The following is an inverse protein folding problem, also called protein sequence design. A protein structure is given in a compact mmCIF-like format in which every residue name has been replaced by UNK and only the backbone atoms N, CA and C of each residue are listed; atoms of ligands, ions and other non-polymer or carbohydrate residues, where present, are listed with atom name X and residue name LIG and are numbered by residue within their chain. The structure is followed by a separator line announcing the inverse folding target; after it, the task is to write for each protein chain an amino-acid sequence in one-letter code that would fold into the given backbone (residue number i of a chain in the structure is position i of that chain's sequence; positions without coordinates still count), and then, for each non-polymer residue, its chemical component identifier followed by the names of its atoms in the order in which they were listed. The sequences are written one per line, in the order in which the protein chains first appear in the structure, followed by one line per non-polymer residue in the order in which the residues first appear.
data_IF_069650582906
#
_entry.id   IF_069650582906
#
_cell.length_a   1.000
_cell.length_b   1.000
_cell.length_c   1.000
_cell.angle_alpha   90.00
_cell.angle_beta   90.00
_cell.angle_gamma   90.00
#
_symmetry.space_group_name_H-M   'P 1'
#
loop_
_entity.id
_entity.type
_entity.pdbx_description
1 polymer ?
#
# COMPACT_ATOMS: atom_id res chain seq x y z
N UNK A 1 -1.35 25.60 -1.91
CA UNK A 1 -2.14 25.52 -2.55
C UNK A 1 -3.23 24.78 -2.17
N UNK A 2 -4.83 25.02 -2.96
CA UNK A 2 -5.61 25.18 -2.38
C UNK A 2 -6.74 23.63 -1.99
N UNK A 3 -6.99 22.85 -1.08
CA UNK A 3 -7.54 21.82 -1.08
C UNK A 3 -8.26 21.76 -2.31
N UNK A 4 -8.29 20.30 -2.82
CA UNK A 4 -8.99 19.58 -4.20
C UNK A 4 -10.10 18.98 -3.39
N UNK A 5 -11.59 19.75 -4.39
CA UNK A 5 -12.48 19.55 -4.40
C UNK A 5 -13.32 18.05 -4.38
N UNK A 6 -12.40 17.39 -5.44
CA UNK A 6 -13.02 16.20 -6.05
C UNK A 6 -11.72 15.48 -6.23
N UNK A 7 -11.72 14.40 -5.32
CA UNK A 7 -10.47 13.19 -5.30
C UNK A 7 -11.16 11.88 -5.56
N UNK A 8 -10.51 11.49 -6.55
CA UNK A 8 -10.64 9.77 -7.45
C UNK A 8 -10.07 8.82 -6.49
N UNK A 9 -10.05 7.98 -6.20
CA UNK A 9 -9.48 7.08 -5.37
C UNK A 9 -9.36 5.59 -7.09
N UNK A 10 -7.92 5.31 -7.02
CA UNK A 10 -7.88 4.69 -8.01
C UNK A 10 -7.06 3.51 -7.76
N UNK A 11 -7.56 1.93 -7.81
CA UNK A 11 -6.35 1.23 -7.68
C UNK A 11 -5.43 1.00 -8.37
N UNK A 12 -4.61 1.02 -8.08
CA UNK A 12 -3.57 1.14 -8.75
C UNK A 12 -2.75 0.06 -9.83
N UNK A 13 -3.63 -1.03 -8.76
CA UNK A 13 -3.44 -2.88 -9.78
C UNK A 13 -4.17 -2.87 -10.64
N UNK A 14 -5.47 -1.82 -11.31
CA UNK A 14 -6.55 -2.23 -11.68
C UNK A 14 -5.51 -2.69 -13.25
N UNK A 15 -4.79 -1.44 -13.49
CA UNK A 15 -4.16 -1.60 -15.05
C UNK A 15 -2.88 -2.68 -15.57
N UNK A 16 -2.45 -2.97 -14.31
CA UNK A 16 -1.48 -3.96 -14.09
C UNK A 16 -2.35 -5.30 -14.11
N UNK A 17 -3.38 -5.42 -13.31
CA UNK A 17 -4.13 -6.88 -13.30
C UNK A 17 -5.03 -7.23 -14.71
N UNK A 18 -5.80 -6.29 -15.01
CA UNK A 18 -7.33 -6.01 -15.86
C UNK A 18 -6.67 -6.14 -17.36
N UNK A 19 -5.88 -4.36 -17.72
CA UNK A 19 -6.33 -4.05 -18.85
C UNK A 19 -5.27 -4.52 -19.32
N UNK A 20 -4.05 -4.94 -19.47
CA UNK A 20 -2.74 -5.29 -20.44
C UNK A 20 -2.32 -6.73 -20.28
N UNK A 21 -1.87 -6.81 -20.82
CA UNK A 21 -1.06 -8.81 -20.88
C UNK A 21 -0.02 -8.14 -20.81
N UNK A 22 1.77 -9.12 -20.16
CA UNK A 22 2.64 -8.53 -19.72
C UNK A 22 3.66 -9.13 -21.49
N UNK A 23 4.24 -8.35 -21.89
CA UNK A 23 4.87 -6.60 -21.03
C UNK A 23 4.38 -5.85 -21.45
N UNK A 24 3.84 -4.79 -20.11
CA UNK A 24 2.91 -3.73 -20.71
C UNK A 24 4.12 -2.45 -20.95
N UNK A 25 3.40 -2.22 -21.36
CA UNK A 25 4.37 -0.42 -22.03
C UNK A 25 3.83 0.57 -20.98
N UNK A 26 5.11 2.09 -21.10
CA UNK A 26 4.93 2.53 -20.39
C UNK A 26 3.02 4.11 -20.23
N UNK A 27 3.24 3.72 -21.74
CA UNK A 27 1.87 4.25 -22.57
C UNK A 27 0.34 3.67 -21.89
N UNK A 28 0.53 2.54 -21.87
CA UNK A 28 -0.54 1.46 -21.35
C UNK A 28 -0.46 1.98 -19.52
N UNK A 29 0.50 1.96 -19.05
CA UNK A 29 0.25 2.06 -17.69
C UNK A 29 -0.56 3.66 -17.52
N UNK A 30 0.20 4.75 -18.03
CA UNK A 30 -0.12 5.90 -18.25
C UNK A 30 -1.87 6.62 -18.34
N UNK A 31 -2.50 5.02 -18.84
CA UNK A 31 -4.10 4.92 -18.71
C UNK A 31 -4.61 5.73 -17.51
N UNK A 32 -3.94 5.10 -16.92
CA UNK A 32 -4.39 5.54 -15.34
C UNK A 32 -5.15 6.71 -14.58
N UNK A 33 -4.01 7.22 -15.35
CA UNK A 33 -4.56 8.93 -15.04
C UNK A 33 -4.79 9.20 -16.21
N UNK A 34 -5.14 8.98 -17.97
CA UNK A 34 -5.56 9.53 -18.91
C UNK A 34 -7.31 9.44 -18.69
N UNK A 35 -7.65 8.37 -18.10
CA UNK A 35 -9.26 8.35 -17.92
C UNK A 35 -9.97 9.13 -17.23
N UNK A 36 -9.03 10.29 -16.55
CA UNK A 36 -9.77 11.18 -15.61
C UNK A 36 -9.54 12.24 -16.09
N UNK A 37 -8.81 12.66 -17.75
CA UNK A 37 -8.79 13.59 -18.25
C UNK A 37 -9.72 14.71 -19.32
N UNK A 38 -10.09 15.27 -18.42
CA UNK A 38 -11.61 16.01 -18.68
C UNK A 38 -12.89 16.12 -17.90
N UNK A 39 -12.26 15.29 -16.54
CA UNK A 39 -13.12 15.27 -15.92
C UNK A 39 -12.82 16.01 -14.81
N UNK A 40 -13.92 16.89 -13.91
CA UNK A 40 -13.89 17.22 -12.85
C UNK A 40 -12.89 16.69 -11.32
N UNK A 41 -12.53 15.74 -11.37
CA UNK A 41 -11.45 15.37 -10.53
C UNK A 41 -9.92 16.01 -10.82
N UNK A 42 -9.60 16.88 -9.31
CA UNK A 42 -8.16 17.37 -9.06
C UNK A 42 -7.07 16.85 -8.59
N UNK A 43 -7.68 15.49 -8.05
CA UNK A 43 -6.60 14.93 -7.07
C UNK A 43 -6.81 13.26 -7.56
N UNK A 44 -5.78 12.47 -7.31
CA UNK A 44 -5.96 11.10 -7.58
C UNK A 44 -5.34 10.38 -6.34
N UNK A 45 -5.95 9.48 -5.14
CA UNK A 45 -5.46 8.82 -4.13
C UNK A 45 -5.24 7.65 -4.94
N UNK A 46 -4.14 7.34 -5.04
CA UNK A 46 -3.76 5.93 -6.21
C UNK A 46 -3.23 5.13 -4.97
N UNK A 47 -3.70 3.81 -5.39
CA UNK A 47 -3.21 2.82 -4.23
C UNK A 47 -1.67 2.45 -4.41
N UNK A 48 -0.56 2.43 -3.79
CA UNK A 48 0.54 1.52 -4.42
C UNK A 48 1.05 0.39 -4.12
N UNK A 49 -0.18 -0.70 -3.74
CA UNK A 49 0.11 -1.88 -3.10
C UNK A 49 -0.46 -2.13 -1.78
N UNK A 50 -0.45 -3.64 -1.65
CA UNK A 50 -0.95 -4.22 -0.30
C UNK A 50 -0.27 -4.56 0.61
N UNK A 51 0.29 -3.35 1.72
CA UNK A 51 0.48 -3.57 2.94
C UNK A 51 2.10 -3.10 2.70
N UNK A 52 3.11 -3.74 3.05
CA UNK A 52 4.85 -3.50 2.57
C UNK A 52 4.81 -4.24 1.08
N UNK A 53 3.62 -4.98 0.34
CA UNK A 53 4.53 -5.69 -1.38
C UNK A 53 3.73 -4.60 -1.86
N UNK A 54 4.32 -3.44 -2.49
CA UNK A 54 3.96 -2.78 -3.69
C UNK A 54 4.34 -3.07 -4.84
N UNK A 55 3.75 -2.49 -5.79
CA UNK A 55 3.26 -2.40 -7.35
C UNK A 55 4.85 -1.50 -7.93
N UNK A 56 5.40 -0.91 -7.49
CA UNK A 56 6.34 0.10 -7.70
C UNK A 56 8.14 -0.14 -6.89
N UNK A 57 9.00 0.39 -7.51
CA UNK A 57 10.49 -0.02 -6.54
C UNK A 57 10.52 0.84 -5.21
N UNK A 58 10.90 -0.23 -4.65
CA UNK A 58 10.97 0.04 -3.29
C UNK A 58 12.22 -0.56 -2.17
N UNK A 59 12.98 0.27 -1.28
CA UNK A 59 13.69 -0.99 -0.87
C UNK A 59 13.80 -0.33 0.43
N UNK A 60 12.45 -0.13 1.13
CA UNK A 60 11.58 -0.23 2.36
C UNK A 60 10.92 -1.41 1.84
N UNK A 61 9.68 -1.44 1.02
CA UNK A 61 8.71 -2.79 0.87
C UNK A 61 9.63 -3.78 -0.22
N UNK A 62 8.53 -4.99 -0.48
CA UNK A 62 9.25 -6.04 -1.48
C UNK A 62 7.75 -5.58 -2.65
N UNK A 63 8.83 -5.67 -3.87
CA UNK A 63 8.03 -5.87 -4.83
C UNK A 63 6.32 -7.04 -4.79
N UNK A 64 5.34 -6.96 -5.29
CA UNK A 64 4.21 -7.92 -4.97
C UNK A 64 4.69 -8.82 -5.78
N UNK A 65 4.34 -10.13 -5.15
CA UNK A 65 4.43 -11.71 -5.52
C UNK A 65 5.50 -11.71 -5.52
N UNK A 66 7.10 -11.69 -5.34
CA UNK A 66 8.09 -11.64 -4.88
C UNK A 66 8.54 -13.17 -4.55
N UNK A 67 8.23 -13.09 -3.42
CA UNK A 67 8.14 -14.62 -2.64
C UNK A 67 7.21 -15.33 -2.89
N UNK A 68 6.58 -15.41 -4.40
CA UNK A 68 5.57 -16.27 -4.73
C UNK A 68 6.33 -17.33 -5.43
N UNK A 69 5.98 -18.78 -5.15
CA UNK A 69 6.25 -20.14 -5.41
C UNK A 69 5.74 -20.43 -6.67
N UNK A 70 4.08 -19.97 -6.29
CA UNK A 70 3.35 -20.28 -6.88
C UNK A 70 1.57 -19.43 -7.27
N UNK A 71 0.88 -19.19 -7.86
CA UNK A 71 0.50 -18.07 -8.06
C UNK A 71 -1.10 -18.81 -7.89
N UNK A 72 -1.41 -18.75 -7.20
CA UNK A 72 -3.44 -18.28 -6.47
C UNK A 72 -4.41 -18.37 -7.86
N UNK A 73 -3.55 -16.97 -8.67
CA UNK A 73 -4.72 -16.75 -9.77
C UNK A 73 -3.40 -15.99 -10.98
N UNK A 74 -3.78 -16.33 -12.58
CA UNK A 74 -3.05 -15.73 -13.38
C UNK A 74 -2.95 -14.39 -12.96
N UNK A 75 -4.22 -13.62 -12.64
CA UNK A 75 -4.31 -12.31 -12.48
C UNK A 75 -3.32 -11.71 -11.50
N UNK A 76 -2.91 -12.43 -10.84
CA UNK A 76 -1.78 -11.64 -9.79
C UNK A 76 -0.31 -11.78 -10.35
N UNK A 77 -0.33 -13.03 -11.13
CA UNK A 77 1.22 -13.23 -12.16
C UNK A 77 0.89 -12.02 -12.94
N UNK A 78 0.01 -11.55 -13.62
CA UNK A 78 0.01 -10.76 -14.66
C UNK A 78 0.51 -9.25 -13.86
N UNK A 79 -0.32 -9.14 -13.16
CA UNK A 79 -0.15 -8.08 -12.38
C UNK A 79 1.91 -7.44 -11.65
N UNK A 80 1.78 -9.06 -11.58
CA UNK A 80 3.71 -8.82 -11.17
C UNK A 80 4.90 -8.72 -12.25
N UNK A 81 4.41 -9.95 -13.26
CA UNK A 81 5.26 -9.43 -14.46
C UNK A 81 5.19 -8.04 -15.04
N UNK A 82 3.77 -7.64 -15.00
CA UNK A 82 3.87 -6.18 -15.74
C UNK A 82 5.03 -5.04 -15.37
N UNK A 83 4.52 -5.21 -13.87
CA UNK A 83 5.55 -4.00 -12.46
C UNK A 83 6.65 -4.32 -12.54
N UNK A 84 7.06 -5.73 -13.01
CA UNK A 84 8.53 -6.05 -12.78
C UNK A 84 9.05 -5.63 -14.62
N UNK A 85 8.35 -5.81 -15.23
CA UNK A 85 8.55 -5.21 -16.52
C UNK A 85 9.20 -4.01 -16.30
N UNK A 86 8.35 -2.87 -16.35
CA UNK A 86 7.94 -1.81 -16.26
C UNK A 86 9.45 -0.91 -15.18
N UNK A 87 9.28 -2.08 -14.24
CA UNK A 87 10.88 -1.45 -13.39
C UNK A 87 12.20 -1.97 -13.97
N UNK A 88 12.19 -2.93 -14.75
CA UNK A 88 13.14 -3.02 -15.43
C UNK A 88 13.53 -2.26 -16.56
N UNK A 89 12.44 -1.79 -16.99
CA UNK A 89 12.95 -0.52 -18.45
C UNK A 89 12.76 0.59 -17.88
N UNK A 90 12.98 0.81 -16.40
CA UNK A 90 13.29 1.96 -15.90
C UNK A 90 11.95 3.21 -15.52
N UNK A 91 10.91 2.41 -16.33
CA UNK A 91 9.78 3.06 -15.72
C UNK A 91 8.95 2.73 -14.65
N UNK A 92 9.42 2.89 -13.79
CA UNK A 92 8.82 2.73 -11.97
C UNK A 92 7.66 3.13 -12.40
N UNK A 93 6.56 2.50 -12.20
CA UNK A 93 4.96 2.32 -12.00
C UNK A 93 4.23 3.56 -11.75
N UNK A 94 4.77 4.08 -10.11
CA UNK A 94 4.46 5.03 -9.26
C UNK A 94 5.07 6.25 -9.89
N UNK A 95 6.29 6.46 -10.37
CA UNK A 95 6.66 7.46 -10.83
C UNK A 95 6.00 8.05 -12.40
N UNK A 96 5.98 6.83 -13.09
CA UNK A 96 4.95 6.73 -14.50
C UNK A 96 3.78 7.80 -14.04
N UNK A 97 3.09 7.17 -13.14
CA UNK A 97 1.58 7.89 -13.03
C UNK A 97 2.00 9.18 -12.25
N UNK A 98 2.43 9.23 -11.48
CA UNK A 98 2.79 10.56 -10.89
C UNK A 98 3.36 11.46 -11.91
N UNK A 99 4.34 11.84 -13.01
CA UNK A 99 4.36 12.45 -13.92
C UNK A 99 3.38 12.13 -14.38
N UNK A 100 2.59 11.28 -15.28
CA UNK A 100 1.85 11.79 -15.98
C UNK A 100 0.52 12.68 -15.43
N UNK A 101 0.08 12.54 -14.26
CA UNK A 101 -0.94 13.12 -13.60
C UNK A 101 -0.41 15.20 -13.36
N UNK A 102 0.78 15.15 -13.11
CA UNK A 102 1.47 16.11 -13.17
C UNK A 102 1.36 16.99 -13.90
N UNK A 103 1.68 16.10 -15.04
CA UNK A 103 1.72 16.68 -17.03
C UNK A 103 -0.01 16.90 -17.22
N UNK A 104 -0.94 16.82 -16.46
CA UNK A 104 -2.52 16.37 -16.66
C UNK A 104 -3.08 17.73 -16.06
N UNK A 105 -2.13 18.25 -14.90
CA UNK A 105 -2.73 19.54 -14.14
C UNK A 105 -3.12 18.66 -12.48
N UNK A 106 -3.41 17.03 -12.37
CA UNK A 106 -3.70 16.37 -11.54
C UNK A 106 -2.74 16.30 -10.28
N UNK A 107 -3.56 16.24 -9.28
CA UNK A 107 -2.41 16.34 -7.91
C UNK A 107 -2.40 14.50 -7.70
N UNK A 108 -1.33 13.98 -7.15
CA UNK A 108 -1.03 12.52 -6.93
C UNK A 108 -0.97 12.33 -5.30
N UNK A 109 -2.06 11.63 -4.61
CA UNK A 109 -1.74 11.13 -3.14
C UNK A 109 -1.15 9.37 -3.49
N UNK A 110 -0.44 8.84 -2.95
CA UNK A 110 -0.18 7.71 -3.02
C UNK A 110 -0.71 7.18 -1.96
N UNK A 111 -1.52 5.96 -1.96
CA UNK A 111 -2.44 5.90 -0.83
C UNK A 111 -1.81 3.81 -0.34
N UNK A 112 -1.74 4.42 0.84
CA UNK A 112 -1.31 2.93 1.52
C UNK A 112 -2.37 2.11 2.53
N UNK A 113 -2.52 0.96 1.91
CA UNK A 113 -3.11 -0.19 2.80
C UNK A 113 -2.50 -0.30 3.89
N UNK A 114 -2.86 -0.07 5.19
CA UNK A 114 -2.11 0.38 6.56
C UNK A 114 -1.72 -1.24 7.05
N UNK A 115 -2.92 -2.29 6.94
CA UNK A 115 -3.13 -3.14 7.85
C UNK A 115 -3.65 -4.69 6.47
N UNK A 116 -2.50 -5.38 6.25
CA UNK A 116 -2.52 -6.85 5.63
C UNK A 116 -2.26 -7.88 6.46
N UNK A 117 -4.11 -8.67 6.21
CA UNK A 117 -3.65 -10.19 6.61
C UNK A 117 -3.59 -11.08 5.91
N UNK A 118 -3.13 -12.19 6.38
CA UNK A 118 -3.36 -13.89 5.78
C UNK A 118 -3.01 -13.69 4.48
N UNK A 119 -1.93 -14.57 4.32
CA UNK A 119 -2.11 -15.55 3.47
C UNK A 119 -0.75 -16.66 3.57
N UNK A 120 -1.02 -17.69 2.45
CA UNK A 120 -0.09 -19.10 2.46
C UNK A 120 1.08 -18.26 1.86
N UNK A 121 2.73 -18.43 2.36
CA UNK A 121 3.86 -18.33 2.09
C UNK A 121 4.03 -18.83 0.56
N UNK A 122 4.44 -17.89 0.00
CA UNK A 122 4.93 -18.28 -1.49
C UNK A 122 3.74 -18.41 -2.30
N UNK A 123 2.43 -18.29 -1.83
CA UNK A 123 1.13 -18.24 -2.98
C UNK A 123 0.54 -16.95 -2.78
N UNK A 124 0.33 -16.18 -1.37
CA UNK A 124 -0.43 -15.22 -1.25
C UNK A 124 0.65 -13.98 -1.50
N UNK A 125 0.29 -13.20 -3.45
CA UNK A 125 1.28 -12.00 -3.29
C UNK A 125 1.46 -11.02 -2.41
N UNK A 126 0.60 -10.72 -1.24
CA UNK A 126 -0.05 -9.81 -0.13
C UNK A 126 0.98 -9.95 0.75
N UNK A 127 1.80 -11.32 1.13
CA UNK A 127 2.72 -11.38 2.18
C UNK A 127 3.90 -11.25 2.08
N UNK A 128 4.42 -10.49 2.83
CA UNK A 128 5.85 -9.93 2.85
C UNK A 128 6.49 -10.44 3.94
N UNK A 129 8.04 -10.61 3.42
CA UNK A 129 9.48 -11.22 4.07
C UNK A 129 9.13 -11.08 5.69
N UNK A 130 8.85 -9.72 6.11
CA UNK A 130 8.98 -8.81 7.07
C UNK A 130 7.99 -9.80 7.93
N UNK A 131 6.77 -9.73 7.68
CA UNK A 131 5.46 -10.59 8.35
C UNK A 131 5.79 -12.35 8.40
N UNK A 132 6.38 -12.63 7.38
CA UNK A 132 6.73 -14.12 7.39
C UNK A 132 7.62 -14.61 8.69
N UNK A 133 8.61 -13.62 8.83
CA UNK A 133 10.01 -13.93 9.65
C UNK A 133 9.69 -13.01 11.41
N UNK A 134 8.14 -12.43 11.28
CA UNK A 134 8.16 -12.03 12.60
C UNK A 134 6.91 -12.15 13.15
N UNK A 135 6.33 -13.49 12.88
CA UNK A 135 5.11 -13.87 13.52
C UNK A 135 4.55 -13.92 14.97
N UNK A 136 5.80 -13.58 15.19
CA UNK A 136 5.44 -12.98 16.56
C UNK A 136 4.52 -11.70 17.32
N UNK A 137 4.33 -11.02 15.82
CA UNK A 137 4.22 -9.79 16.23
C UNK A 137 2.48 -9.84 16.04
N UNK A 138 2.20 -10.72 15.38
CA UNK A 138 0.62 -11.01 14.64
C UNK A 138 -0.47 -10.85 16.18
N UNK A 139 -1.75 -10.42 15.62
CA UNK A 139 -2.47 -10.14 16.76
C UNK A 139 -2.49 -11.23 17.58
N UNK A 140 -3.04 -12.52 16.65
CA UNK A 140 -3.56 -14.07 17.25
C UNK A 140 -2.52 -14.82 18.46
N UNK A 141 -1.24 -14.17 18.39
CA UNK A 141 -0.54 -15.39 19.12
C UNK A 141 -0.46 -15.00 20.14
N UNK A 142 -0.80 -14.21 20.91
CA UNK A 142 -1.38 -14.46 21.95
C UNK A 142 -2.74 -15.34 22.32
N UNK A 143 -3.15 -15.79 21.56
CA UNK A 143 -4.41 -16.81 21.96
C UNK A 143 -5.86 -15.95 21.87
N UNK A 144 -6.09 -14.85 21.89
CA UNK A 144 -7.41 -13.79 21.88
C UNK A 144 -8.35 -13.90 21.19
N UNK A 145 -7.54 -14.78 19.70
CA UNK A 145 -8.21 -14.07 18.99
C UNK A 145 -8.18 -16.01 18.16
N UNK A 146 -9.36 -16.47 17.54
CA UNK A 146 -9.87 -17.54 17.38
C UNK A 146 -8.68 -17.71 15.55
N UNK A 147 -7.65 -18.77 15.45
CA UNK A 147 -7.20 -19.26 14.15
C UNK A 147 -8.06 -19.29 12.65
N UNK A 148 -9.20 -19.57 13.06
CA UNK A 148 -9.98 -19.11 11.88
C UNK A 148 -10.43 -17.55 11.95
N UNK A 149 -10.43 -16.60 12.36
CA UNK A 149 -10.63 -15.58 12.02
C UNK A 149 -9.36 -15.02 11.12
N UNK A 150 -9.72 -13.79 10.56
CA UNK A 150 -8.79 -13.66 9.38
C UNK A 150 -8.04 -12.43 10.33
N UNK A 151 -8.86 -11.88 11.30
CA UNK A 151 -7.68 -10.89 11.81
C UNK A 151 -6.24 -11.35 12.53
N UNK A 152 -6.24 -13.05 12.71
CA UNK A 152 -5.38 -13.72 13.59
C UNK A 152 -3.98 -13.37 13.18
N UNK A 153 -3.57 -13.26 11.52
CA UNK A 153 -2.58 -13.24 11.17
C UNK A 153 -2.69 -11.64 10.68
N UNK A 154 -3.28 -10.48 11.03
CA UNK A 154 -3.25 -9.30 11.17
C UNK A 154 -2.03 -8.39 12.12
N UNK A 155 -0.96 -7.63 11.82
CA UNK A 155 -0.16 -7.47 12.37
C UNK A 155 -0.64 -6.57 13.58
N UNK A 156 0.23 -6.54 14.94
CA UNK A 156 -0.50 -5.85 16.36
C UNK A 156 0.67 -4.87 15.97
N UNK A 157 -0.02 -3.36 15.97
CA UNK A 157 0.40 -2.20 16.15
C UNK A 157 0.86 -1.66 17.46
N UNK A 158 0.82 -2.53 18.22
CA UNK A 158 1.50 -2.16 19.58
C UNK A 158 2.93 -2.29 20.07
N UNK A 159 3.21 -3.16 18.97
CA UNK A 159 4.89 -3.03 18.63
C UNK A 159 5.49 -2.29 17.68
N UNK A 160 7.06 -1.44 18.11
CA UNK A 160 7.22 -0.25 17.75
C UNK A 160 8.03 -1.31 16.19
N UNK A 161 8.30 -2.81 16.35
CA UNK A 161 8.97 -2.94 15.13
C UNK A 161 7.72 -2.52 13.24
N UNK A 162 6.08 -2.88 14.11
CA UNK A 162 5.26 -3.34 12.82
C UNK A 162 4.98 -1.09 12.37
N UNK A 163 4.81 -0.55 13.39
CA UNK A 163 4.72 0.97 13.15
C UNK A 163 5.94 1.56 12.63
N UNK A 164 7.38 1.15 12.69
CA UNK A 164 8.56 1.28 12.20
C UNK A 164 8.50 1.18 10.80
N UNK A 165 8.43 -0.20 10.62
CA UNK A 165 8.02 -0.63 9.13
C UNK A 165 7.33 -0.03 7.95
N UNK A 166 5.64 0.22 8.50
CA UNK A 166 5.18 1.12 8.28
C UNK A 166 5.78 2.53 7.32
N UNK A 167 6.44 3.08 9.09
CA UNK A 167 6.69 4.57 8.78
C UNK A 167 7.77 4.64 7.77
N UNK A 168 8.79 3.97 7.62
CA UNK A 168 10.04 3.65 6.81
C UNK A 168 9.43 3.92 5.25
N UNK A 169 8.36 2.67 4.84
CA UNK A 169 7.29 2.87 3.79
C UNK A 169 6.72 4.42 3.25
N UNK A 170 6.13 5.16 4.47
CA UNK A 170 6.01 6.54 3.90
C UNK A 170 6.90 7.21 3.54
N UNK A 171 8.14 6.97 4.86
CA UNK A 171 9.31 8.10 4.09
C UNK A 171 9.94 7.93 3.16
N UNK A 172 10.48 6.65 2.90
CA UNK A 172 10.60 6.32 1.90
C UNK A 172 10.04 6.70 0.09
N UNK A 173 8.20 6.63 0.15
CA UNK A 173 7.86 6.96 -1.26
C UNK A 173 7.77 8.68 -0.86
N UNK A 174 7.55 9.46 0.68
CA UNK A 174 7.74 10.70 0.07
C UNK A 174 8.55 11.16 -0.22
N UNK A 175 9.83 10.52 0.04
CA UNK A 175 11.29 11.14 -0.10
C UNK A 175 12.45 11.02 -1.64
N UNK A 176 11.69 9.60 -2.16
CA UNK A 176 11.97 9.05 -3.56
C UNK A 176 10.42 9.77 -5.00
N UNK A 177 9.43 10.48 -4.21
CA UNK A 177 9.04 10.85 -5.35
C UNK A 177 8.11 12.17 -5.05
N UNK A 178 8.26 12.79 -6.26
CA UNK A 178 7.33 14.43 -5.87
C UNK A 178 5.80 14.16 -5.71
N UNK A 179 5.30 13.94 -4.78
CA UNK A 179 3.85 13.88 -4.30
C UNK A 179 3.39 14.75 -3.33
N UNK A 180 2.18 15.45 -4.21
CA UNK A 180 1.30 16.47 -3.50
C UNK A 180 0.63 15.74 -1.94
N UNK A 181 0.62 14.95 -1.61
CA UNK A 181 0.14 14.54 -0.25
C UNK A 181 0.17 12.73 -0.41
N UNK A 182 -0.35 12.27 1.14
CA UNK A 182 -0.26 10.56 1.40
C UNK A 182 -1.45 10.25 2.40
N UNK A 183 -2.09 9.27 1.53
CA UNK A 183 -3.48 8.20 2.07
C UNK A 183 -2.77 7.22 2.89
N UNK A 184 -3.18 7.26 4.33
CA UNK A 184 -3.63 5.98 5.17
C UNK A 184 -5.00 5.44 4.66
N UNK A 185 -4.72 4.38 3.76
CA UNK A 185 -6.24 3.52 3.82
C UNK A 185 -6.17 2.73 5.24
N UNK A 186 -7.39 2.54 6.39
CA UNK A 186 -7.25 2.10 7.33
C UNK A 186 -8.40 0.95 6.95
N UNK A 187 -9.00 0.77 5.86
CA UNK A 187 -10.19 -0.55 5.34
C UNK A 187 -9.69 -1.89 5.33
N UNK A 188 -10.19 -2.55 5.10
CA UNK A 188 -10.21 -4.09 4.65
C UNK A 188 -9.38 -5.00 6.10
N UNK A 189 -8.79 -4.64 7.06
CA UNK A 189 -8.25 -4.79 7.92
C UNK A 189 -8.23 -4.30 9.11
N UNK A 190 -9.89 -4.19 9.79
CA UNK A 190 -10.04 -3.25 11.23
C UNK A 190 -9.51 -3.33 12.36
N UNK A 191 -8.94 -4.48 12.28
CA UNK A 191 -8.31 -4.80 13.50
C UNK A 191 -6.60 -4.18 13.77
N UNK A 192 -6.05 -3.58 14.52
CA UNK A 192 -4.60 -2.59 14.49
C UNK A 192 -4.23 -3.33 15.53
N UNK A 193 -4.64 -3.44 16.32
CA UNK A 193 -4.14 -4.09 18.21
C UNK A 193 -5.37 -5.30 19.14
N UNK A 194 -4.59 -6.10 19.50
CA UNK A 194 -5.20 -6.80 19.94
C UNK A 194 -6.24 -6.67 20.66
N UNK A 195 -7.64 -6.59 20.61
CA UNK A 195 -8.99 -6.55 21.43
C UNK A 195 -8.62 -6.65 23.25
N UNK A 196 -7.83 -7.84 23.25
CA UNK A 196 -8.04 -7.72 24.60
C UNK A 196 -7.09 -7.10 25.64
N UNK A 197 -6.00 -6.38 25.03
CA UNK A 197 -5.21 -5.37 25.55
C UNK A 197 -5.43 -4.10 25.57
N UNK A 198 -6.44 -3.73 24.48
CA UNK A 198 -6.62 -2.68 24.51
C UNK A 198 -8.46 -2.20 25.88
N UNK A 199 -8.14 -2.72 26.81
CA UNK A 199 -9.43 -2.61 27.75
C UNK A 199 -9.79 -0.87 28.41
N UNK A 200 -9.18 -0.05 27.80
CA UNK A 200 -8.60 1.47 27.77
C UNK A 200 -8.95 2.00 26.77
N UNK A 201 -10.44 2.85 25.92
CA UNK A 201 -10.45 3.71 24.93
C UNK A 201 -8.94 4.78 24.72
N UNK A 202 -8.42 5.32 25.52
CA UNK A 202 -7.41 6.01 26.10
C UNK A 202 -6.49 5.34 25.19
N UNK A 203 -6.34 4.04 25.87
CA UNK A 203 -4.97 3.34 25.00
C UNK A 203 -5.13 3.67 23.57
N UNK A 204 -6.04 3.03 23.01
CA UNK A 204 -6.40 3.61 21.52
C UNK A 204 -5.98 4.68 20.81
N UNK A 205 -6.91 5.96 21.42
CA UNK A 205 -6.49 7.24 21.36
C UNK A 205 -4.59 7.68 21.70
N UNK A 206 -4.07 7.44 22.59
CA UNK A 206 -3.06 7.45 22.65
C UNK A 206 -1.96 6.70 22.10
N UNK A 207 -2.26 5.42 21.08
CA UNK A 207 -1.51 5.10 20.34
C UNK A 207 -2.28 5.29 18.46
N UNK A 208 -3.39 5.82 18.68
CA UNK A 208 -3.86 6.71 17.08
C UNK A 208 -2.96 7.95 17.26
N UNK A 209 -2.71 8.67 18.25
CA UNK A 209 -1.72 10.13 18.32
C UNK A 209 -0.46 9.55 17.64
N UNK A 210 -0.14 8.26 17.98
CA UNK A 210 1.34 8.12 17.00
C UNK A 210 1.52 8.29 15.74
N UNK A 211 -0.04 7.35 15.44
CA UNK A 211 -0.24 7.87 13.46
C UNK A 211 -0.19 8.99 13.27
N UNK A 212 -1.03 10.29 14.16
CA UNK A 212 -1.20 11.68 13.79
C UNK A 212 0.07 12.00 13.97
N UNK A 213 1.01 11.77 14.80
CA UNK A 213 2.37 11.96 14.84
C UNK A 213 3.03 11.75 13.71
N UNK A 214 3.37 10.70 13.36
CA UNK A 214 3.57 10.69 11.85
C UNK A 214 3.19 11.39 10.81
N UNK A 215 1.69 11.83 10.61
CA UNK A 215 0.80 12.26 9.76
C UNK A 215 1.15 14.07 10.15
N UNK A 216 1.77 14.44 11.53
CA UNK A 216 2.17 15.78 11.51
C UNK A 216 3.49 16.34 11.28
N UNK A 217 4.91 14.91 10.88
CA UNK A 217 5.84 14.98 10.75
C UNK A 217 5.70 15.37 8.66
N UNK A 218 5.11 14.46 8.55
CA UNK A 218 4.63 14.92 7.02
C UNK A 218 4.28 15.93 6.60
N UNK A 219 3.42 16.51 7.74
CA UNK A 219 2.94 18.08 7.09
C UNK A 219 3.72 19.12 7.01
N UNK A 220 5.21 19.25 7.76
CA UNK A 220 5.93 20.22 7.17
C UNK A 220 6.93 20.49 6.19
N UNK A 221 6.69 20.02 5.49
CA UNK A 221 7.27 20.38 3.93
C UNK A 221 6.40 21.71 3.30
#
# INVERSE_FOLDING_TARGET
MSKPKIMFYHDGRHPLIYMYEPPMQKEEYQEAVDQLVGTPVEAINFTTGDGRTMLHETEAGELWGTVNKKWSHIIFRRAHQNAKHLIEEGNDPLRVAIDRAHAKGKLMYPVLLVQQGSGEYGVDNRTSSFRLNNKHLEIGVKGNISKSDRSYEYLDFAHEEVRKERFDYIKETINKYDVDGFELQMNYGLLYFDPNEVNDGRKIMTDGILLSTCMNLLCKK
#
